data_IF_286168724695
#
_entry.id   IF_286168724695
#
_cell.length_a   1.000
_cell.length_b   1.000
_cell.length_c   1.000
_cell.angle_alpha   90.00
_cell.angle_beta   90.00
_cell.angle_gamma   90.00
#
_symmetry.space_group_name_H-M   'P 1'
#
loop_
_entity.id
_entity.type
_entity.pdbx_description
1 polymer ?
2 water ?
#
# COMPACT_ATOMS: atom_id res chain seq x y z
N UNK A 2 -14.22 -13.68 11.98
CA UNK A 2 -13.82 -15.08 11.99
C UNK A 2 -14.89 -15.99 12.60
N UNK A 3 -15.19 -17.10 11.93
CA UNK A 3 -16.21 -18.04 12.38
C UNK A 3 -15.59 -19.21 13.15
N UNK A 4 -14.71 -19.96 12.50
CA UNK A 4 -14.11 -21.16 13.10
C UNK A 4 -13.19 -20.83 14.27
N UNK A 5 -13.03 -21.79 15.21
CA UNK A 5 -12.15 -21.53 16.35
C UNK A 5 -10.71 -21.29 15.93
N UNK A 6 -10.25 -22.03 14.92
CA UNK A 6 -8.86 -21.88 14.48
C UNK A 6 -8.63 -20.53 13.81
N UNK A 7 -9.61 -20.04 13.06
CA UNK A 7 -9.47 -18.72 12.48
C UNK A 7 -9.61 -17.68 13.59
N UNK A 8 -10.32 -18.02 14.66
CA UNK A 8 -10.50 -17.07 15.75
C UNK A 8 -9.24 -16.99 16.62
N UNK A 9 -8.59 -18.13 16.82
CA UNK A 9 -7.34 -18.17 17.61
C UNK A 9 -6.23 -17.41 16.92
N UNK A 10 -6.09 -17.64 15.62
CA UNK A 10 -4.95 -17.13 14.91
C UNK A 10 -5.05 -15.61 14.71
N UNK A 11 -6.28 -15.09 14.64
CA UNK A 11 -6.46 -13.62 14.57
C UNK A 11 -6.17 -13.01 15.95
N UNK A 12 -6.71 -13.60 17.00
CA UNK A 12 -6.41 -13.10 18.34
C UNK A 12 -4.88 -13.08 18.58
N UNK A 13 -4.20 -14.16 18.25
CA UNK A 13 -2.75 -14.22 18.33
C UNK A 13 -2.04 -13.05 17.59
N UNK A 14 -2.55 -12.72 16.41
CA UNK A 14 -2.03 -11.56 15.71
C UNK A 14 -2.31 -10.25 16.44
N UNK A 15 -3.53 -10.06 16.92
CA UNK A 15 -3.82 -8.84 17.65
C UNK A 15 -2.96 -8.72 18.93
N UNK A 16 -2.77 -9.83 19.65
CA UNK A 16 -1.98 -9.72 20.89
C UNK A 16 -0.53 -9.34 20.57
N UNK A 17 0.03 -9.89 19.50
CA UNK A 17 1.38 -9.50 19.12
C UNK A 17 1.44 -8.01 18.72
N UNK A 18 0.38 -7.49 18.11
CA UNK A 18 0.31 -6.09 17.75
C UNK A 18 0.25 -5.25 18.98
N UNK A 19 -0.62 -5.67 19.90
CA UNK A 19 -0.69 -5.06 21.23
C UNK A 19 0.70 -4.89 21.84
N UNK A 20 1.46 -5.95 21.80
CA UNK A 20 2.80 -5.94 22.37
C UNK A 20 3.72 -4.92 21.75
N UNK A 21 3.69 -4.83 20.42
CA UNK A 21 4.51 -3.89 19.66
C UNK A 21 4.09 -2.48 19.94
N UNK A 22 2.78 -2.25 19.99
CA UNK A 22 2.31 -0.91 20.28
C UNK A 22 2.66 -0.52 21.73
N UNK A 23 2.60 -1.44 22.67
CA UNK A 23 3.00 -1.05 24.04
C UNK A 23 4.49 -0.78 24.13
N UNK A 24 5.27 -1.58 23.40
CA UNK A 24 6.72 -1.39 23.36
C UNK A 24 7.04 -0.02 22.76
N UNK A 25 6.30 0.32 21.70
CA UNK A 25 6.46 1.61 21.04
C UNK A 25 6.07 2.74 21.98
N UNK A 26 4.94 2.58 22.67
CA UNK A 26 4.50 3.59 23.62
C UNK A 26 5.60 3.80 24.66
N UNK A 27 6.25 2.71 25.07
CA UNK A 27 7.35 2.74 26.04
C UNK A 27 8.56 3.53 25.53
N UNK A 28 9.00 3.26 24.30
CA UNK A 28 10.18 3.95 23.76
C UNK A 28 9.98 5.47 23.68
N UNK A 29 8.76 5.89 23.36
CA UNK A 29 8.39 7.31 23.30
C UNK A 29 8.38 7.98 24.68
N UNK A 30 7.80 7.31 25.66
CA UNK A 30 7.79 7.80 27.05
C UNK A 30 9.21 7.95 27.59
N UNK A 31 10.08 7.01 27.23
CA UNK A 31 11.44 6.97 27.75
C UNK A 31 12.44 7.81 26.95
N UNK A 32 11.99 8.42 25.87
CA UNK A 32 12.83 9.29 25.08
C UNK A 32 13.93 8.62 24.26
N UNK A 33 13.66 7.41 23.75
CA UNK A 33 14.62 6.68 22.92
C UNK A 33 14.79 7.30 21.53
N UNK A 34 15.93 7.01 20.87
CA UNK A 34 16.28 7.62 19.58
C UNK A 34 15.22 7.50 18.49
N UNK A 35 15.21 8.49 17.59
CA UNK A 35 14.27 8.56 16.47
C UNK A 35 14.22 7.29 15.64
N UNK A 36 15.41 6.79 15.30
CA UNK A 36 15.50 5.64 14.41
C UNK A 36 14.76 4.43 15.00
N UNK A 37 14.98 4.14 16.28
CA UNK A 37 14.31 3.01 16.94
C UNK A 37 12.81 3.08 16.81
N UNK A 38 12.28 4.25 17.09
CA UNK A 38 10.86 4.53 16.96
C UNK A 38 10.34 4.34 15.54
N UNK A 39 11.02 4.91 14.56
CA UNK A 39 10.61 4.72 13.15
C UNK A 39 10.54 3.23 12.82
N UNK A 40 11.54 2.48 13.28
CA UNK A 40 11.61 1.04 13.03
C UNK A 40 10.43 0.27 13.66
N UNK A 41 10.12 0.61 14.90
CA UNK A 41 8.97 -0.01 15.59
C UNK A 41 7.66 0.38 14.93
N UNK A 42 7.53 1.65 14.58
CA UNK A 42 6.34 2.08 13.85
C UNK A 42 6.23 1.33 12.51
N UNK A 43 7.37 1.14 11.84
CA UNK A 43 7.32 0.43 10.56
C UNK A 43 6.89 -1.06 10.74
N UNK A 44 7.33 -1.70 11.83
CA UNK A 44 6.92 -3.09 12.11
C UNK A 44 5.43 -3.19 12.44
N UNK A 45 4.92 -2.20 13.15
CA UNK A 45 3.50 -2.15 13.45
C UNK A 45 2.68 -1.90 12.17
N UNK A 46 3.14 -1.02 11.28
CA UNK A 46 2.41 -0.85 10.00
C UNK A 46 2.37 -2.19 9.24
N UNK A 47 3.53 -2.83 9.13
CA UNK A 47 3.61 -4.14 8.51
C UNK A 47 2.68 -5.15 9.14
N UNK A 48 2.62 -5.19 10.47
CA UNK A 48 1.77 -6.17 11.12
C UNK A 48 0.30 -5.84 10.94
N UNK A 49 -0.04 -4.56 10.97
CA UNK A 49 -1.42 -4.14 10.70
C UNK A 49 -1.89 -4.61 9.34
N UNK A 50 -0.99 -4.47 8.36
CA UNK A 50 -1.29 -4.85 6.99
C UNK A 50 -1.53 -6.34 6.84
N UNK A 51 -0.63 -7.13 7.42
CA UNK A 51 -0.75 -8.58 7.39
C UNK A 51 -2.06 -9.08 8.01
N UNK A 52 -2.43 -8.46 9.12
CA UNK A 52 -3.65 -8.76 9.83
C UNK A 52 -4.91 -8.45 9.00
N UNK A 53 -4.92 -7.27 8.37
CA UNK A 53 -6.00 -6.86 7.45
C UNK A 53 -6.19 -7.90 6.36
N UNK A 54 -5.08 -8.24 5.73
CA UNK A 54 -4.99 -9.27 4.74
C UNK A 54 -5.60 -10.62 5.13
N UNK A 55 -5.20 -11.13 6.29
CA UNK A 55 -5.68 -12.41 6.79
C UNK A 55 -7.16 -12.36 7.08
N UNK A 56 -7.58 -11.23 7.64
CA UNK A 56 -8.98 -11.04 8.02
C UNK A 56 -9.89 -10.86 6.80
N UNK A 57 -9.39 -10.18 5.77
CA UNK A 57 -10.15 -10.08 4.52
C UNK A 57 -10.37 -11.45 3.91
N UNK A 58 -9.32 -12.28 3.89
CA UNK A 58 -9.42 -13.62 3.32
C UNK A 58 -10.40 -14.48 4.12
N UNK A 59 -10.35 -14.36 5.44
CA UNK A 59 -11.30 -15.06 6.31
C UNK A 59 -12.74 -14.60 6.09
N UNK A 60 -12.93 -13.28 6.00
CA UNK A 60 -14.27 -12.76 5.80
C UNK A 60 -14.85 -13.20 4.42
N UNK A 61 -14.06 -13.07 3.36
CA UNK A 61 -14.51 -13.46 2.02
C UNK A 61 -14.87 -14.94 1.93
N UNK A 62 -14.11 -15.80 2.60
CA UNK A 62 -14.39 -17.22 2.53
C UNK A 62 -15.64 -17.58 3.34
N UNK A 63 -15.80 -16.95 4.51
CA UNK A 63 -16.91 -17.30 5.39
C UNK A 63 -18.27 -16.76 4.89
N UNK A 64 -18.27 -15.59 4.28
CA UNK A 64 -19.52 -14.93 3.91
C UNK A 64 -19.82 -14.93 2.40
N UNK A 65 -18.78 -15.06 1.58
CA UNK A 65 -19.00 -15.09 0.12
C UNK A 65 -18.88 -16.50 -0.45
N UNK A 66 -18.00 -17.31 0.12
CA UNK A 66 -17.83 -18.66 -0.39
C UNK A 66 -18.76 -19.64 0.31
N UNK A 67 -18.58 -19.77 1.61
CA UNK A 67 -19.28 -20.80 2.37
C UNK A 67 -20.78 -20.50 2.55
N UNK A 68 -21.58 -21.57 2.65
CA UNK A 68 -22.99 -21.43 2.93
C UNK A 68 -23.84 -21.38 1.67
N UNK A 69 -24.94 -22.11 1.69
CA UNK A 69 -25.88 -22.14 0.58
C UNK A 69 -26.64 -20.82 0.51
N UNK A 70 -25.98 -19.79 -0.01
CA UNK A 70 -26.57 -18.46 -0.06
C UNK A 70 -27.11 -18.14 -1.46
N UNK A 71 -27.95 -17.11 -1.52
CA UNK A 71 -28.46 -16.58 -2.78
C UNK A 71 -27.55 -15.43 -3.20
N UNK A 72 -27.52 -15.14 -4.50
CA UNK A 72 -26.73 -13.99 -4.96
C UNK A 72 -27.15 -12.69 -4.28
N UNK A 73 -28.42 -12.61 -3.88
CA UNK A 73 -28.95 -11.45 -3.18
C UNK A 73 -28.30 -11.30 -1.82
N UNK A 74 -28.18 -12.43 -1.13
CA UNK A 74 -27.53 -12.45 0.16
C UNK A 74 -26.08 -12.06 0.00
N UNK A 75 -25.44 -12.58 -1.05
CA UNK A 75 -24.04 -12.34 -1.25
C UNK A 75 -23.80 -10.89 -1.67
N UNK A 76 -24.77 -10.28 -2.34
CA UNK A 76 -24.63 -8.89 -2.76
C UNK A 76 -24.60 -7.97 -1.54
N UNK A 77 -25.53 -8.17 -0.61
CA UNK A 77 -25.51 -7.40 0.63
C UNK A 77 -24.19 -7.57 1.37
N UNK A 78 -23.73 -8.81 1.52
CA UNK A 78 -22.49 -9.09 2.22
C UNK A 78 -21.28 -8.50 1.51
N UNK A 79 -21.31 -8.52 0.19
CA UNK A 79 -20.21 -7.98 -0.60
C UNK A 79 -20.10 -6.47 -0.50
N UNK A 80 -21.25 -5.80 -0.52
CA UNK A 80 -21.27 -4.34 -0.48
C UNK A 80 -20.72 -3.82 0.84
N UNK A 81 -21.02 -4.52 1.93
CA UNK A 81 -20.53 -4.14 3.26
C UNK A 81 -19.00 -4.12 3.32
N UNK A 82 -18.37 -4.88 2.44
CA UNK A 82 -16.92 -5.05 2.44
C UNK A 82 -16.22 -4.26 1.34
N UNK A 83 -16.98 -3.88 0.31
CA UNK A 83 -16.40 -3.29 -0.88
C UNK A 83 -15.51 -2.08 -0.66
N UNK A 84 -16.00 -1.12 0.13
CA UNK A 84 -15.25 0.08 0.48
C UNK A 84 -13.89 -0.26 1.05
N UNK A 85 -13.92 -1.17 2.03
CA UNK A 85 -12.74 -1.64 2.74
C UNK A 85 -11.67 -2.15 1.78
N UNK A 86 -12.12 -2.90 0.78
CA UNK A 86 -11.25 -3.47 -0.23
C UNK A 86 -10.63 -2.38 -1.09
N UNK A 87 -11.44 -1.43 -1.52
CA UNK A 87 -10.93 -0.30 -2.30
C UNK A 87 -9.82 0.47 -1.57
N UNK A 88 -10.05 0.83 -0.30
CA UNK A 88 -9.04 1.55 0.47
C UNK A 88 -7.80 0.68 0.71
N UNK A 89 -8.02 -0.62 0.81
CA UNK A 89 -6.93 -1.57 1.06
C UNK A 89 -6.05 -1.71 -0.17
N UNK B 2 11.12 11.24 16.61
CA UNK B 2 10.83 12.66 16.74
C UNK B 2 11.83 13.35 17.65
N UNK B 3 12.56 14.33 17.14
CA UNK B 3 13.54 15.03 17.98
C UNK B 3 12.91 16.03 18.96
N UNK B 4 12.20 17.04 18.46
CA UNK B 4 11.64 18.11 19.30
C UNK B 4 10.51 17.59 20.17
N UNK B 5 10.29 18.25 21.32
CA UNK B 5 9.24 17.77 22.23
C UNK B 5 7.87 17.76 21.58
N UNK B 6 7.57 18.74 20.74
CA UNK B 6 6.24 18.77 20.16
C UNK B 6 6.02 17.61 19.21
N UNK B 7 7.09 17.19 18.53
CA UNK B 7 7.01 16.04 17.65
C UNK B 7 6.84 14.73 18.43
N UNK B 8 7.63 14.57 19.48
CA UNK B 8 7.51 13.46 20.42
C UNK B 8 6.10 13.37 20.97
N UNK B 9 5.57 14.54 21.32
CA UNK B 9 4.25 14.66 21.90
C UNK B 9 3.17 14.19 20.96
N UNK B 10 3.24 14.59 19.69
CA UNK B 10 2.12 14.31 18.82
C UNK B 10 2.20 12.88 18.30
N UNK B 11 3.39 12.33 18.28
CA UNK B 11 3.51 10.93 17.91
C UNK B 11 2.99 10.02 19.06
N UNK B 12 3.41 10.29 20.29
CA UNK B 12 2.89 9.54 21.45
C UNK B 12 1.35 9.60 21.44
N UNK B 13 0.77 10.77 21.21
CA UNK B 13 -0.67 10.88 21.09
C UNK B 13 -1.26 9.89 20.06
N UNK B 14 -0.67 9.81 18.84
CA UNK B 14 -1.15 8.85 17.84
C UNK B 14 -1.06 7.42 18.36
N UNK B 15 0.06 7.09 18.98
CA UNK B 15 0.28 5.71 19.46
C UNK B 15 -0.76 5.30 20.54
N UNK B 16 -1.07 6.22 21.45
CA UNK B 16 -2.03 5.91 22.50
C UNK B 16 -3.41 5.69 21.89
N UNK B 17 -3.74 6.46 20.85
CA UNK B 17 -5.01 6.28 20.14
C UNK B 17 -5.10 4.88 19.56
N UNK B 18 -4.03 4.47 18.90
CA UNK B 18 -3.93 3.14 18.32
C UNK B 18 -4.00 2.02 19.37
N UNK B 19 -3.26 2.19 20.46
CA UNK B 19 -3.34 1.25 21.56
C UNK B 19 -4.80 1.03 21.96
N UNK B 20 -5.55 2.11 22.10
CA UNK B 20 -6.97 2.07 22.42
C UNK B 20 -7.78 1.26 21.42
N UNK B 21 -7.49 1.44 20.13
CA UNK B 21 -8.16 0.71 19.06
C UNK B 21 -7.84 -0.77 19.09
N UNK B 22 -6.56 -1.06 19.31
CA UNK B 22 -6.11 -2.44 19.43
C UNK B 22 -6.68 -3.15 20.69
N UNK B 23 -6.84 -2.42 21.78
CA UNK B 23 -7.47 -2.95 22.98
C UNK B 23 -8.96 -3.23 22.75
N UNK B 24 -9.64 -2.31 22.07
CA UNK B 24 -11.06 -2.44 21.76
C UNK B 24 -11.27 -3.66 20.87
N UNK B 25 -10.36 -3.82 19.92
CA UNK B 25 -10.38 -4.94 19.01
C UNK B 25 -10.14 -6.28 19.72
N UNK B 26 -9.18 -6.33 20.65
CA UNK B 26 -8.97 -7.55 21.43
C UNK B 26 -10.19 -7.90 22.28
N UNK B 27 -10.85 -6.90 22.83
CA UNK B 27 -12.08 -7.13 23.61
C UNK B 27 -13.13 -7.78 22.74
N UNK B 28 -13.35 -7.21 21.56
CA UNK B 28 -14.37 -7.72 20.66
C UNK B 28 -14.13 -9.17 20.25
N UNK B 29 -12.87 -9.55 20.07
CA UNK B 29 -12.54 -10.94 19.74
C UNK B 29 -12.86 -11.91 20.89
N UNK B 30 -12.45 -11.52 22.10
CA UNK B 30 -12.73 -12.30 23.29
C UNK B 30 -14.23 -12.38 23.59
N UNK B 31 -14.93 -11.28 23.36
CA UNK B 31 -16.34 -11.19 23.68
C UNK B 31 -17.24 -11.73 22.56
N UNK B 32 -16.62 -12.18 21.48
CA UNK B 32 -17.37 -12.80 20.40
C UNK B 32 -18.22 -11.85 19.57
N UNK B 33 -17.74 -10.62 19.39
CA UNK B 33 -18.47 -9.63 18.61
C UNK B 33 -18.43 -10.03 17.13
N UNK B 34 -19.40 -9.52 16.33
CA UNK B 34 -19.57 -9.96 14.94
C UNK B 34 -18.33 -9.83 14.04
N UNK B 35 -18.20 -10.76 13.11
CA UNK B 35 -17.10 -10.73 12.15
C UNK B 35 -17.02 -9.39 11.42
N UNK B 36 -18.17 -8.82 11.07
CA UNK B 36 -18.13 -7.56 10.32
C UNK B 36 -17.44 -6.46 11.12
N UNK B 37 -17.86 -6.30 12.37
CA UNK B 37 -17.26 -5.31 13.26
C UNK B 37 -15.74 -5.50 13.37
N UNK B 38 -15.33 -6.75 13.56
CA UNK B 38 -13.90 -7.09 13.66
C UNK B 38 -13.14 -6.62 12.45
N UNK B 39 -13.63 -7.00 11.27
CA UNK B 39 -13.02 -6.56 10.02
C UNK B 39 -12.88 -5.04 9.96
N UNK B 40 -13.93 -4.34 10.37
CA UNK B 40 -13.92 -2.86 10.34
C UNK B 40 -12.86 -2.27 11.26
N UNK B 41 -12.77 -2.82 12.48
CA UNK B 41 -11.81 -2.35 13.47
C UNK B 41 -10.37 -2.55 13.01
N UNK B 42 -10.10 -3.70 12.41
CA UNK B 42 -8.79 -3.99 11.87
C UNK B 42 -8.46 -3.00 10.74
N UNK B 43 -9.47 -2.64 9.95
CA UNK B 43 -9.24 -1.68 8.87
C UNK B 43 -8.87 -0.31 9.45
N UNK B 44 -9.52 0.02 10.56
CA UNK B 44 -9.22 1.30 11.22
C UNK B 44 -7.80 1.33 11.75
N UNK B 45 -7.36 0.19 12.29
CA UNK B 45 -6.00 0.05 12.81
C UNK B 45 -4.99 0.14 11.65
N UNK B 46 -5.29 -0.51 10.51
CA UNK B 46 -4.43 -0.40 9.35
C UNK B 46 -4.28 1.05 8.88
N UNK B 47 -5.41 1.74 8.72
CA UNK B 47 -5.39 3.14 8.32
C UNK B 47 -4.54 3.98 9.27
N UNK B 48 -4.74 3.81 10.58
CA UNK B 48 -4.03 4.61 11.57
C UNK B 48 -2.54 4.28 11.61
N UNK B 49 -2.21 3.00 11.52
CA UNK B 49 -0.80 2.62 11.39
C UNK B 49 -0.14 3.24 10.14
N UNK B 50 -0.84 3.21 9.01
CA UNK B 50 -0.28 3.85 7.80
C UNK B 50 -0.05 5.32 8.05
N UNK B 51 -1.10 6.00 8.54
CA UNK B 51 -1.03 7.42 8.85
C UNK B 51 0.13 7.75 9.80
N UNK B 52 0.34 6.91 10.81
CA UNK B 52 1.45 7.10 11.73
C UNK B 52 2.78 6.97 11.03
N UNK B 53 2.91 5.91 10.24
CA UNK B 53 4.12 5.71 9.44
C UNK B 53 4.46 6.96 8.55
N UNK B 54 3.49 7.46 7.78
CA UNK B 54 3.70 8.70 6.98
C UNK B 54 4.20 9.87 7.80
N UNK B 55 3.53 10.19 8.91
CA UNK B 55 3.99 11.31 9.71
C UNK B 55 5.38 11.06 10.22
N UNK B 56 5.65 9.83 10.67
CA UNK B 56 6.96 9.50 11.23
C UNK B 56 8.08 9.53 10.17
N UNK B 57 7.80 9.07 8.95
CA UNK B 57 8.79 9.16 7.87
C UNK B 57 9.22 10.62 7.63
N UNK B 58 8.24 11.52 7.58
CA UNK B 58 8.47 12.94 7.33
C UNK B 58 9.23 13.61 8.45
N UNK B 59 8.89 13.26 9.69
CA UNK B 59 9.64 13.79 10.81
C UNK B 59 11.09 13.33 10.76
N UNK B 60 11.29 12.04 10.53
CA UNK B 60 12.63 11.50 10.49
C UNK B 60 13.50 12.10 9.38
N UNK B 61 12.97 12.20 8.16
CA UNK B 61 13.70 12.82 7.07
C UNK B 61 14.01 14.26 7.38
N UNK B 62 13.01 14.99 7.84
CA UNK B 62 13.23 16.39 8.12
C UNK B 62 14.31 16.57 9.22
N UNK B 63 14.26 15.75 10.27
CA UNK B 63 15.19 15.83 11.40
C UNK B 63 16.63 15.39 11.13
N UNK B 64 16.79 14.43 10.22
CA UNK B 64 18.09 13.83 9.96
C UNK B 64 18.71 14.17 8.60
N UNK B 65 17.88 14.46 7.62
CA UNK B 65 18.38 14.76 6.27
C UNK B 65 18.30 16.23 5.88
N UNK B 66 17.34 16.96 6.42
CA UNK B 66 17.21 18.38 6.12
C UNK B 66 17.97 19.27 7.11
N UNK B 67 17.61 19.18 8.40
CA UNK B 67 18.14 20.07 9.46
C UNK B 67 19.59 19.79 9.82
N UNK B 68 20.29 20.83 10.28
CA UNK B 68 21.63 20.70 10.78
C UNK B 68 22.71 20.90 9.73
N UNK B 69 23.76 21.62 10.09
CA UNK B 69 24.90 21.79 9.19
C UNK B 69 25.67 20.48 9.09
N UNK B 70 25.10 19.54 8.34
CA UNK B 70 25.65 18.20 8.20
C UNK B 70 26.42 18.00 6.89
N UNK B 71 27.24 16.96 6.86
CA UNK B 71 27.97 16.58 5.65
C UNK B 71 27.25 15.47 4.86
N UNK B 72 27.52 15.38 3.55
CA UNK B 72 26.92 14.32 2.71
C UNK B 72 27.26 12.92 3.20
N UNK B 73 28.42 12.75 3.83
CA UNK B 73 28.81 11.46 4.40
C UNK B 73 27.89 11.12 5.56
N UNK B 74 27.63 12.10 6.41
CA UNK B 74 26.76 11.89 7.54
C UNK B 74 25.36 11.56 7.07
N UNK B 75 24.90 12.26 6.04
CA UNK B 75 23.55 12.07 5.56
C UNK B 75 23.41 10.73 4.84
N UNK B 76 24.51 10.23 4.28
CA UNK B 76 24.51 8.94 3.60
C UNK B 76 24.28 7.80 4.57
N UNK B 77 25.01 7.82 5.70
CA UNK B 77 24.79 6.88 6.80
C UNK B 77 23.34 6.93 7.27
N UNK B 78 22.83 8.15 7.43
CA UNK B 78 21.46 8.30 7.88
C UNK B 78 20.48 7.77 6.87
N UNK B 79 20.78 7.95 5.59
CA UNK B 79 19.88 7.47 4.55
C UNK B 79 19.91 5.94 4.49
N UNK B 80 21.08 5.36 4.69
CA UNK B 80 21.20 3.91 4.64
C UNK B 80 20.39 3.23 5.74
N UNK B 81 20.38 3.82 6.94
CA UNK B 81 19.63 3.28 8.08
C UNK B 81 18.14 3.18 7.83
N UNK B 82 17.64 4.03 6.93
CA UNK B 82 16.22 4.14 6.65
C UNK B 82 15.87 3.41 5.35
N UNK B 83 16.88 3.17 4.52
CA UNK B 83 16.67 2.65 3.18
C UNK B 83 15.86 1.37 3.18
N UNK B 84 16.25 0.44 4.05
CA UNK B 84 15.53 -0.81 4.18
C UNK B 84 14.09 -0.56 4.60
N UNK B 85 13.89 0.29 5.61
CA UNK B 85 12.53 0.66 5.99
C UNK B 85 11.69 1.17 4.83
N UNK B 86 12.26 2.08 4.06
CA UNK B 86 11.53 2.72 2.95
C UNK B 86 11.15 1.79 1.83
N UNK B 87 12.09 0.94 1.40
CA UNK B 87 11.79 0.00 0.33
C UNK B 87 10.53 -0.78 0.67
N UNK B 88 10.50 -1.27 1.91
CA UNK B 88 9.40 -2.08 2.45
C UNK B 88 8.08 -1.32 2.49
N UNK B 89 8.16 0.00 2.62
CA UNK B 89 7.00 0.87 2.74
C UNK B 89 6.18 0.95 1.45
N UNK B 90 6.70 0.36 0.36
CA UNK B 90 5.98 0.31 -0.90
C UNK B 90 6.02 -1.08 -1.52
N UNK C 2 16.28 10.75 -11.86
CA UNK C 2 17.60 10.13 -11.78
C UNK C 2 18.66 11.04 -12.38
N UNK C 3 19.65 11.46 -11.58
CA UNK C 3 20.69 12.36 -12.07
C UNK C 3 21.71 11.67 -13.00
N UNK C 4 22.39 10.63 -12.48
CA UNK C 4 23.47 9.96 -13.21
C UNK C 4 22.94 9.20 -14.41
N UNK C 5 23.78 9.03 -15.45
CA UNK C 5 23.33 8.33 -16.66
C UNK C 5 22.91 6.90 -16.34
N UNK C 6 23.63 6.26 -15.43
CA UNK C 6 23.30 4.88 -15.13
C UNK C 6 21.96 4.77 -14.41
N UNK C 7 21.64 5.75 -13.59
CA UNK C 7 20.34 5.76 -12.92
C UNK C 7 19.22 6.05 -13.92
N UNK C 8 19.40 7.05 -14.77
CA UNK C 8 18.47 7.31 -15.86
C UNK C 8 18.22 6.07 -16.67
N UNK C 9 19.29 5.33 -16.96
CA UNK C 9 19.18 4.14 -17.78
C UNK C 9 18.32 3.02 -17.18
N UNK C 10 18.49 2.72 -15.89
CA UNK C 10 17.79 1.57 -15.33
C UNK C 10 16.36 1.91 -15.00
N UNK C 11 16.06 3.19 -14.85
CA UNK C 11 14.67 3.56 -14.70
C UNK C 11 13.93 3.47 -16.05
N UNK C 12 14.54 4.03 -17.09
CA UNK C 12 13.98 3.93 -18.45
C UNK C 12 13.75 2.45 -18.74
N UNK C 13 14.74 1.61 -18.40
CA UNK C 13 14.58 0.17 -18.56
C UNK C 13 13.32 -0.38 -17.85
N UNK C 14 13.08 0.02 -16.60
CA UNK C 14 11.87 -0.39 -15.87
C UNK C 14 10.59 0.12 -16.54
N UNK C 15 10.57 1.39 -16.95
CA UNK C 15 9.39 2.00 -17.61
C UNK C 15 9.04 1.29 -18.94
N UNK C 16 10.06 0.90 -19.70
CA UNK C 16 9.78 0.24 -20.97
C UNK C 16 9.15 -1.14 -20.73
N UNK C 17 9.57 -1.80 -19.65
CA UNK C 17 9.01 -3.09 -19.23
C UNK C 17 7.51 -2.93 -18.96
N UNK C 18 7.17 -1.90 -18.19
CA UNK C 18 5.80 -1.58 -17.83
C UNK C 18 4.99 -1.21 -19.05
N UNK C 19 5.55 -0.39 -19.93
CA UNK C 19 4.87 -0.10 -21.20
C UNK C 19 4.46 -1.40 -21.92
N UNK C 20 5.38 -2.36 -21.99
CA UNK C 20 5.09 -3.65 -22.60
C UNK C 20 3.91 -4.35 -21.96
N UNK C 21 3.85 -4.35 -20.62
CA UNK C 21 2.74 -4.95 -19.88
C UNK C 21 1.44 -4.21 -20.12
N UNK C 22 1.51 -2.89 -20.08
CA UNK C 22 0.31 -2.08 -20.31
C UNK C 22 -0.19 -2.28 -21.76
N UNK C 23 0.72 -2.44 -22.71
CA UNK C 23 0.34 -2.71 -24.10
C UNK C 23 -0.31 -4.09 -24.27
N UNK C 24 0.26 -5.10 -23.60
CA UNK C 24 -0.29 -6.45 -23.65
C UNK C 24 -1.68 -6.48 -23.01
N UNK C 25 -1.83 -5.79 -21.89
CA UNK C 25 -3.09 -5.73 -21.16
C UNK C 25 -4.20 -5.09 -22.01
N UNK C 26 -3.87 -3.99 -22.68
CA UNK C 26 -4.80 -3.33 -23.58
C UNK C 26 -5.19 -4.28 -24.72
N UNK C 27 -4.23 -5.07 -25.18
CA UNK C 27 -4.51 -6.09 -26.18
C UNK C 27 -5.51 -7.11 -25.65
N UNK C 28 -5.26 -7.63 -24.44
CA UNK C 28 -6.12 -8.65 -23.84
C UNK C 28 -7.56 -8.17 -23.65
N UNK C 29 -7.72 -6.89 -23.35
CA UNK C 29 -9.04 -6.27 -23.21
C UNK C 29 -9.79 -6.21 -24.55
N UNK C 30 -9.07 -5.79 -25.59
CA UNK C 30 -9.64 -5.70 -26.93
C UNK C 30 -9.96 -7.10 -27.45
N UNK C 31 -9.11 -8.05 -27.09
CA UNK C 31 -9.21 -9.39 -27.65
C UNK C 31 -10.21 -10.26 -26.90
N UNK C 32 -10.78 -9.73 -25.83
CA UNK C 32 -11.79 -10.43 -25.07
C UNK C 32 -11.25 -11.63 -24.31
N UNK C 33 -10.01 -11.53 -23.87
CA UNK C 33 -9.36 -12.62 -23.17
C UNK C 33 -9.99 -12.77 -21.78
N UNK C 34 -9.86 -13.98 -21.18
CA UNK C 34 -10.58 -14.26 -19.92
C UNK C 34 -10.34 -13.24 -18.83
N UNK C 35 -11.36 -12.96 -18.03
CA UNK C 35 -11.27 -11.99 -16.94
C UNK C 35 -10.14 -12.24 -15.93
N UNK C 36 -9.92 -13.50 -15.58
CA UNK C 36 -8.89 -13.82 -14.59
C UNK C 36 -7.51 -13.31 -15.02
N UNK C 37 -7.16 -13.61 -16.27
CA UNK C 37 -5.89 -13.20 -16.85
C UNK C 37 -5.69 -11.69 -16.71
N UNK C 38 -6.72 -10.93 -17.10
CA UNK C 38 -6.73 -9.48 -17.01
C UNK C 38 -6.50 -9.04 -15.58
N UNK C 39 -7.24 -9.62 -14.65
CA UNK C 39 -6.98 -9.34 -13.23
C UNK C 39 -5.52 -9.61 -12.90
N UNK C 40 -4.96 -10.70 -13.41
CA UNK C 40 -3.56 -11.04 -13.15
C UNK C 40 -2.58 -10.01 -13.74
N UNK C 41 -2.83 -9.65 -15.00
CA UNK C 41 -1.97 -8.70 -15.72
C UNK C 41 -2.00 -7.37 -15.01
N UNK C 42 -3.19 -7.00 -14.55
CA UNK C 42 -3.37 -5.78 -13.76
C UNK C 42 -2.58 -5.83 -12.49
N UNK C 43 -2.55 -7.01 -11.87
CA UNK C 43 -1.82 -7.17 -10.61
C UNK C 43 -0.32 -7.02 -10.84
N UNK C 44 0.16 -7.54 -11.96
CA UNK C 44 1.57 -7.42 -12.29
C UNK C 44 1.96 -5.97 -12.58
N UNK C 45 1.07 -5.20 -13.21
CA UNK C 45 1.36 -3.79 -13.47
C UNK C 45 1.41 -3.03 -12.14
N UNK C 46 0.46 -3.30 -11.25
CA UNK C 46 0.47 -2.66 -9.94
C UNK C 46 1.78 -2.98 -9.23
N UNK C 47 2.18 -4.24 -9.26
CA UNK C 47 3.43 -4.67 -8.65
C UNK C 47 4.65 -3.92 -9.19
N UNK C 48 4.76 -3.81 -10.53
CA UNK C 48 5.91 -3.14 -11.15
C UNK C 48 5.87 -1.63 -10.93
N UNK C 49 4.67 -1.06 -10.99
CA UNK C 49 4.52 0.34 -10.65
C UNK C 49 5.00 0.63 -9.21
N UNK C 50 4.65 -0.24 -8.26
CA UNK C 50 5.13 -0.06 -6.87
C UNK C 50 6.63 -0.12 -6.79
N UNK C 51 7.21 -1.20 -7.34
CA UNK C 51 8.66 -1.38 -7.37
C UNK C 51 9.38 -0.20 -8.01
N UNK C 52 8.81 0.34 -9.09
CA UNK C 52 9.38 1.51 -9.77
C UNK C 52 9.37 2.71 -8.82
N UNK C 53 8.25 2.91 -8.16
CA UNK C 53 8.14 3.98 -7.15
C UNK C 53 9.19 3.91 -6.05
N UNK C 54 9.33 2.74 -5.41
CA UNK C 54 10.33 2.56 -4.34
C UNK C 54 11.72 2.98 -4.77
N UNK C 55 12.15 2.41 -5.89
CA UNK C 55 13.46 2.66 -6.43
C UNK C 55 13.68 4.13 -6.77
N UNK C 56 12.68 4.77 -7.38
CA UNK C 56 12.81 6.18 -7.72
C UNK C 56 12.82 7.09 -6.50
N UNK C 57 12.02 6.76 -5.49
CA UNK C 57 12.07 7.51 -4.23
C UNK C 57 13.49 7.48 -3.64
N UNK C 58 14.10 6.30 -3.66
CA UNK C 58 15.45 6.14 -3.14
C UNK C 58 16.51 6.91 -3.89
N UNK C 59 16.42 6.89 -5.22
CA UNK C 59 17.32 7.63 -6.09
C UNK C 59 17.20 9.14 -5.88
N UNK C 60 15.97 9.60 -5.81
CA UNK C 60 15.69 11.01 -5.59
C UNK C 60 16.21 11.47 -4.22
N UNK C 61 15.93 10.72 -3.17
CA UNK C 61 16.46 11.05 -1.84
C UNK C 61 17.98 11.03 -1.82
N UNK C 62 18.58 10.11 -2.57
CA UNK C 62 20.03 10.07 -2.55
C UNK C 62 20.63 11.25 -3.26
N UNK C 63 20.00 11.62 -4.38
CA UNK C 63 20.52 12.66 -5.24
C UNK C 63 20.28 14.06 -4.71
N UNK C 64 19.16 14.29 -4.03
CA UNK C 64 18.79 15.63 -3.58
C UNK C 64 18.93 15.84 -2.06
N UNK C 65 18.89 14.79 -1.25
CA UNK C 65 19.02 14.99 0.19
C UNK C 65 20.39 14.58 0.75
N UNK C 66 20.98 13.55 0.17
CA UNK C 66 22.28 13.08 0.62
C UNK C 66 23.45 13.78 -0.08
N UNK C 67 23.53 13.61 -1.40
CA UNK C 67 24.66 14.07 -2.20
C UNK C 67 24.69 15.59 -2.36
N UNK C 68 25.89 16.14 -2.52
CA UNK C 68 26.07 17.55 -2.77
C UNK C 68 26.29 18.36 -1.51
N UNK C 69 27.25 19.29 -1.57
CA UNK C 69 27.50 20.19 -0.45
C UNK C 69 26.37 21.22 -0.36
N UNK C 70 25.23 20.81 0.18
CA UNK C 70 24.06 21.67 0.23
C UNK C 70 23.85 22.29 1.60
N UNK C 71 23.04 23.34 1.66
CA UNK C 71 22.65 23.95 2.94
C UNK C 71 21.31 23.37 3.42
N UNK C 72 21.05 23.44 4.74
CA UNK C 72 19.77 22.95 5.26
C UNK C 72 18.56 23.61 4.59
N UNK C 73 18.74 24.85 4.16
CA UNK C 73 17.69 25.59 3.44
C UNK C 73 17.39 24.98 2.08
N UNK C 74 18.44 24.58 1.38
CA UNK C 74 18.26 23.91 0.10
C UNK C 74 17.53 22.59 0.25
N UNK C 75 17.84 21.87 1.33
CA UNK C 75 17.25 20.56 1.50
C UNK C 75 15.78 20.66 1.91
N UNK C 76 15.42 21.74 2.59
CA UNK C 76 14.04 21.93 2.99
C UNK C 76 13.15 22.16 1.77
N UNK C 77 13.58 23.04 0.86
CA UNK C 77 12.83 23.23 -0.39
C UNK C 77 12.69 21.90 -1.11
N UNK C 78 13.78 21.14 -1.22
CA UNK C 78 13.73 19.86 -1.89
C UNK C 78 12.82 18.88 -1.16
N UNK C 79 12.83 18.95 0.16
CA UNK C 79 12.01 18.03 0.94
C UNK C 79 10.53 18.36 0.80
N UNK C 80 10.22 19.66 0.73
CA UNK C 80 8.84 20.14 0.56
C UNK C 80 8.29 19.76 -0.81
N UNK C 81 9.13 19.80 -1.84
CA UNK C 81 8.71 19.46 -3.18
C UNK C 81 8.18 18.04 -3.26
N UNK C 82 8.60 17.19 -2.33
CA UNK C 82 8.25 15.79 -2.45
C UNK C 82 7.49 15.29 -1.24
N UNK C 83 7.39 16.14 -0.22
CA UNK C 83 6.60 15.85 0.96
C UNK C 83 5.21 15.34 0.60
N UNK C 84 4.58 16.02 -0.34
CA UNK C 84 3.27 15.57 -0.77
C UNK C 84 3.30 14.18 -1.37
N UNK C 85 4.21 13.95 -2.31
CA UNK C 85 4.33 12.60 -2.88
C UNK C 85 4.48 11.55 -1.79
N UNK C 86 5.34 11.81 -0.81
CA UNK C 86 5.60 10.78 0.20
C UNK C 86 4.36 10.49 1.03
N UNK C 87 3.65 11.53 1.47
CA UNK C 87 2.40 11.34 2.20
C UNK C 87 1.49 10.47 1.36
N UNK C 88 1.38 10.83 0.07
CA UNK C 88 0.52 10.11 -0.86
C UNK C 88 0.97 8.67 -1.03
N UNK C 89 2.28 8.46 -0.93
CA UNK C 89 2.89 7.14 -1.12
C UNK C 89 2.51 6.18 0.02
N UNK C 90 1.94 6.71 1.10
CA UNK C 90 1.48 5.90 2.23
C UNK C 90 0.53 6.67 3.14
N UNK D 2 -13.41 -8.26 -16.62
CA UNK D 2 -14.72 -7.65 -16.77
C UNK D 2 -15.60 -8.37 -17.79
N UNK D 3 -16.85 -8.61 -17.42
CA UNK D 3 -17.78 -9.33 -18.29
C UNK D 3 -18.64 -8.36 -19.09
N UNK D 4 -19.41 -7.52 -18.41
CA UNK D 4 -20.35 -6.61 -19.05
C UNK D 4 -19.69 -5.51 -19.87
N UNK D 5 -20.39 -5.02 -20.91
CA UNK D 5 -19.84 -3.96 -21.75
C UNK D 5 -19.57 -2.69 -20.94
N UNK D 6 -20.44 -2.39 -19.99
CA UNK D 6 -20.27 -1.19 -19.17
C UNK D 6 -19.02 -1.25 -18.29
N UNK D 7 -18.74 -2.42 -17.73
CA UNK D 7 -17.52 -2.59 -16.96
C UNK D 7 -16.27 -2.73 -17.86
N UNK D 8 -16.47 -3.20 -19.09
CA UNK D 8 -15.36 -3.42 -20.01
C UNK D 8 -14.83 -2.12 -20.59
N UNK D 9 -15.73 -1.19 -20.88
CA UNK D 9 -15.34 0.13 -21.37
C UNK D 9 -14.54 0.88 -20.29
N UNK D 10 -15.02 0.85 -19.06
CA UNK D 10 -14.44 1.67 -18.02
C UNK D 10 -13.04 1.18 -17.61
N UNK D 11 -12.78 -0.12 -17.76
CA UNK D 11 -11.44 -0.65 -17.45
C UNK D 11 -10.42 -0.28 -18.53
N UNK D 12 -10.80 -0.48 -19.80
CA UNK D 12 -9.97 -0.11 -20.94
C UNK D 12 -9.59 1.36 -20.90
N UNK D 13 -10.58 2.20 -20.62
CA UNK D 13 -10.36 3.64 -20.45
C UNK D 13 -9.29 3.94 -19.39
N UNK D 14 -9.32 3.21 -18.28
CA UNK D 14 -8.26 3.35 -17.29
C UNK D 14 -6.89 2.93 -17.85
N UNK D 15 -6.87 1.81 -18.55
CA UNK D 15 -5.61 1.35 -19.11
C UNK D 15 -5.04 2.32 -20.14
N UNK D 16 -5.89 2.84 -21.03
CA UNK D 16 -5.38 3.75 -22.05
C UNK D 16 -4.85 5.00 -21.37
N UNK D 17 -5.50 5.42 -20.29
CA UNK D 17 -5.02 6.53 -19.48
C UNK D 17 -3.64 6.20 -18.90
N UNK D 18 -3.48 4.99 -18.36
CA UNK D 18 -2.19 4.54 -17.88
C UNK D 18 -1.15 4.48 -19.01
N UNK D 19 -1.54 3.92 -20.16
CA UNK D 19 -0.67 3.88 -21.34
C UNK D 19 -0.06 5.25 -21.62
N UNK D 20 -0.91 6.25 -21.67
CA UNK D 20 -0.51 7.61 -21.93
C UNK D 20 0.48 8.18 -20.94
N UNK D 21 0.20 7.93 -19.66
CA UNK D 21 1.05 8.41 -18.60
C UNK D 21 2.39 7.72 -18.72
N UNK D 22 2.37 6.43 -18.98
CA UNK D 22 3.65 5.72 -19.09
C UNK D 22 4.44 6.19 -20.34
N UNK D 23 3.76 6.49 -21.44
CA UNK D 23 4.50 6.98 -22.61
C UNK D 23 5.12 8.35 -22.36
N UNK D 24 4.38 9.20 -21.64
CA UNK D 24 4.88 10.52 -21.27
C UNK D 24 6.13 10.37 -20.39
N UNK D 25 6.05 9.40 -19.49
CA UNK D 25 7.16 9.14 -18.59
C UNK D 25 8.37 8.66 -19.37
N UNK D 26 8.14 7.74 -20.30
CA UNK D 26 9.22 7.26 -21.15
C UNK D 26 9.83 8.45 -21.91
N UNK D 27 8.97 9.37 -22.39
CA UNK D 27 9.40 10.59 -23.12
C UNK D 27 10.27 11.48 -22.25
N UNK D 28 9.81 11.76 -21.03
CA UNK D 28 10.60 12.60 -20.13
C UNK D 28 11.96 11.94 -19.79
N UNK D 29 12.00 10.63 -19.64
CA UNK D 29 13.30 9.95 -19.43
C UNK D 29 14.23 10.04 -20.66
N UNK D 30 13.68 9.78 -21.83
CA UNK D 30 14.47 9.90 -23.07
C UNK D 30 14.99 11.33 -23.29
N UNK D 31 14.19 12.33 -22.94
CA UNK D 31 14.57 13.72 -23.16
C UNK D 31 15.41 14.33 -22.03
N UNK D 32 15.66 13.56 -20.98
CA UNK D 32 16.50 14.00 -19.87
C UNK D 32 15.97 15.08 -18.92
N UNK D 33 14.66 15.08 -18.70
CA UNK D 33 13.99 16.04 -17.81
C UNK D 33 14.24 15.81 -16.31
N UNK D 34 14.03 16.87 -15.49
CA UNK D 34 14.39 16.85 -14.06
C UNK D 34 13.84 15.68 -13.25
N UNK D 35 14.61 15.26 -12.25
CA UNK D 35 14.24 14.14 -11.39
C UNK D 35 12.86 14.33 -10.80
N UNK D 36 12.59 15.54 -10.36
CA UNK D 36 11.33 15.83 -9.69
C UNK D 36 10.14 15.51 -10.60
N UNK D 37 10.19 15.99 -11.85
CA UNK D 37 9.13 15.73 -12.82
C UNK D 37 8.91 14.26 -13.00
N UNK D 38 10.01 13.55 -13.20
CA UNK D 38 10.00 12.12 -13.34
C UNK D 38 9.43 11.40 -12.10
N UNK D 39 9.90 11.78 -10.92
CA UNK D 39 9.34 11.21 -9.70
C UNK D 39 7.84 11.42 -9.63
N UNK D 40 7.39 12.63 -9.98
CA UNK D 40 5.95 12.95 -9.90
C UNK D 40 5.09 12.08 -10.83
N UNK D 41 5.53 11.91 -12.08
CA UNK D 41 4.80 11.01 -12.99
C UNK D 41 4.82 9.54 -12.56
N UNK D 42 5.96 9.07 -12.09
CA UNK D 42 5.97 7.70 -11.62
C UNK D 42 4.94 7.53 -10.49
N UNK D 43 4.86 8.54 -9.62
CA UNK D 43 3.93 8.51 -8.49
C UNK D 43 2.46 8.49 -8.99
N UNK D 44 2.20 9.25 -10.07
CA UNK D 44 0.87 9.26 -10.69
C UNK D 44 0.54 7.93 -11.35
N UNK D 45 1.54 7.32 -11.96
CA UNK D 45 1.35 5.99 -12.52
C UNK D 45 1.13 4.94 -11.41
N UNK D 46 1.90 5.00 -10.33
CA UNK D 46 1.66 4.04 -9.24
C UNK D 46 0.23 4.20 -8.69
N UNK D 47 -0.17 5.44 -8.41
CA UNK D 47 -1.53 5.71 -7.98
C UNK D 47 -2.57 5.17 -8.96
N UNK D 48 -2.38 5.39 -10.26
CA UNK D 48 -3.34 4.91 -11.23
C UNK D 48 -3.32 3.39 -11.31
N UNK D 49 -2.16 2.80 -11.09
CA UNK D 49 -2.10 1.34 -11.01
C UNK D 49 -2.95 0.76 -9.88
N UNK D 50 -2.92 1.42 -8.72
CA UNK D 50 -3.68 0.95 -7.57
C UNK D 50 -5.18 1.07 -7.83
N UNK D 51 -5.60 2.25 -8.27
CA UNK D 51 -7.01 2.50 -8.54
C UNK D 51 -7.59 1.49 -9.50
N UNK D 52 -6.79 1.14 -10.50
CA UNK D 52 -7.16 0.12 -11.46
C UNK D 52 -7.27 -1.27 -10.82
N UNK D 53 -6.31 -1.63 -9.98
CA UNK D 53 -6.35 -2.90 -9.25
C UNK D 53 -7.67 -3.04 -8.47
N UNK D 54 -7.97 -2.02 -7.68
CA UNK D 54 -9.25 -1.92 -6.95
C UNK D 54 -10.51 -2.08 -7.81
N UNK D 55 -10.60 -1.31 -8.90
CA UNK D 55 -11.80 -1.37 -9.73
C UNK D 55 -11.95 -2.76 -10.31
N UNK D 56 -10.82 -3.37 -10.64
CA UNK D 56 -10.84 -4.69 -11.22
C UNK D 56 -11.16 -5.80 -10.20
N UNK D 57 -10.64 -5.67 -8.97
CA UNK D 57 -10.96 -6.63 -7.91
C UNK D 57 -12.46 -6.63 -7.63
N UNK D 58 -13.03 -5.43 -7.49
CA UNK D 58 -14.46 -5.32 -7.20
C UNK D 58 -15.28 -5.92 -8.34
N UNK D 59 -14.86 -5.70 -9.57
CA UNK D 59 -15.55 -6.31 -10.71
C UNK D 59 -15.48 -7.83 -10.69
N UNK D 60 -14.29 -8.37 -10.46
CA UNK D 60 -14.12 -9.82 -10.43
C UNK D 60 -14.92 -10.48 -9.30
N UNK D 61 -14.89 -9.90 -8.09
CA UNK D 61 -15.66 -10.45 -6.98
C UNK D 61 -17.15 -10.47 -7.29
N UNK D 62 -17.67 -9.35 -7.79
CA UNK D 62 -19.09 -9.26 -8.11
C UNK D 62 -19.51 -10.24 -9.22
N UNK D 63 -18.69 -10.37 -10.27
CA UNK D 63 -19.02 -11.22 -11.40
C UNK D 63 -18.94 -12.72 -11.12
N UNK D 64 -18.01 -13.13 -10.26
CA UNK D 64 -17.76 -14.55 -10.04
C UNK D 64 -18.20 -15.05 -8.66
N UNK D 65 -18.29 -14.15 -7.69
CA UNK D 65 -18.66 -14.55 -6.33
C UNK D 65 -20.08 -14.18 -5.95
N UNK D 66 -20.55 -13.05 -6.47
CA UNK D 66 -21.90 -12.59 -6.17
C UNK D 66 -22.89 -13.10 -7.19
N UNK D 67 -22.70 -12.74 -8.45
CA UNK D 67 -23.68 -13.05 -9.49
C UNK D 67 -23.70 -14.53 -9.84
N UNK D 68 -24.87 -15.04 -10.21
CA UNK D 68 -24.99 -16.41 -10.66
C UNK D 68 -25.36 -17.38 -9.54
N UNK D 69 -26.30 -18.26 -9.82
CA UNK D 69 -26.72 -19.31 -8.89
C UNK D 69 -25.63 -20.38 -8.75
N UNK D 70 -24.62 -20.07 -7.96
CA UNK D 70 -23.46 -20.95 -7.83
C UNK D 70 -23.48 -21.77 -6.55
N UNK D 71 -22.68 -22.83 -6.55
CA UNK D 71 -22.52 -23.65 -5.36
C UNK D 71 -21.32 -23.15 -4.58
N UNK D 72 -21.27 -23.43 -3.28
CA UNK D 72 -20.08 -23.00 -2.53
C UNK D 72 -18.78 -23.58 -3.12
N UNK D 73 -18.86 -24.75 -3.74
CA UNK D 73 -17.71 -25.39 -4.38
C UNK D 73 -17.20 -24.56 -5.55
N UNK D 74 -18.13 -24.11 -6.37
CA UNK D 74 -17.79 -23.27 -7.51
C UNK D 74 -17.14 -21.98 -7.03
N UNK D 75 -17.69 -21.42 -5.97
CA UNK D 75 -17.18 -20.16 -5.44
C UNK D 75 -15.84 -20.35 -4.75
N UNK D 76 -15.59 -21.53 -4.21
CA UNK D 76 -14.31 -21.82 -3.56
C UNK D 76 -13.17 -21.83 -4.56
N UNK D 77 -13.38 -22.50 -5.70
CA UNK D 77 -12.41 -22.49 -6.78
C UNK D 77 -12.08 -21.09 -7.28
N UNK D 78 -13.13 -20.31 -7.55
CA UNK D 78 -12.99 -18.95 -8.06
C UNK D 78 -12.30 -18.06 -7.05
N UNK D 79 -12.59 -18.29 -5.78
CA UNK D 79 -11.99 -17.50 -4.72
C UNK D 79 -10.51 -17.77 -4.59
N UNK D 80 -10.15 -19.05 -4.73
CA UNK D 80 -8.76 -19.44 -4.54
C UNK D 80 -7.84 -18.86 -5.60
N UNK D 81 -8.28 -18.85 -6.86
CA UNK D 81 -7.46 -18.30 -7.92
C UNK D 81 -7.16 -16.82 -7.69
N UNK D 82 -7.98 -16.16 -6.88
CA UNK D 82 -7.86 -14.72 -6.66
C UNK D 82 -7.21 -14.34 -5.33
N UNK D 83 -7.22 -15.27 -4.37
CA UNK D 83 -6.82 -14.97 -3.00
C UNK D 83 -5.43 -14.38 -2.77
N UNK D 84 -4.42 -15.01 -3.37
CA UNK D 84 -3.05 -14.54 -3.21
C UNK D 84 -2.92 -13.09 -3.66
N UNK D 85 -3.57 -12.75 -4.77
CA UNK D 85 -3.59 -11.39 -5.31
C UNK D 85 -4.06 -10.37 -4.28
N UNK D 86 -5.12 -10.73 -3.57
CA UNK D 86 -5.72 -9.86 -2.57
C UNK D 86 -4.77 -9.65 -1.41
N UNK D 87 -4.10 -10.72 -0.97
CA UNK D 87 -3.08 -10.64 0.06
C UNK D 87 -2.02 -9.60 -0.30
N UNK D 88 -1.48 -9.66 -1.52
CA UNK D 88 -0.45 -8.73 -1.97
C UNK D 88 -0.94 -7.29 -2.06
N UNK D 89 -2.22 -7.12 -2.40
CA UNK D 89 -2.82 -5.81 -2.55
C UNK D 89 -3.01 -5.12 -1.21
#
# INVERSE_FOLDING_TARGET
>A
MPHSPEDKKRILTRVRRIRGQVEALERALESGEPCLAILQQIAAVRGASNGLMSEMVEIHLKDHLVSGETTPDQRAVRMAEIGHLLRAYLK
>B
MPHSPEDKKRILTRVRRIRGQVEALERALESGEPCLAILQQIAAVRGASNGLMSEMVEIHLKDHLVSGETTPDQRAVRMAEIGHLLRAYLK
>C
MPHSPEDKKRILTRVRRIRGQVEALERALESGEPCLAILQQIAAVRGASNGLMSEMVEIHLKDHLVSGETTPDQRAVRMAEIGHLLRAYLK
>D
MPHSPEDKKRILTRVRRIRGQVEALERALESGEPCLAILQQIAAVRGASNGLMSEMVEIHLKDHLVSGETTPDQRAVRMAEIGHLLRAYLK
#
